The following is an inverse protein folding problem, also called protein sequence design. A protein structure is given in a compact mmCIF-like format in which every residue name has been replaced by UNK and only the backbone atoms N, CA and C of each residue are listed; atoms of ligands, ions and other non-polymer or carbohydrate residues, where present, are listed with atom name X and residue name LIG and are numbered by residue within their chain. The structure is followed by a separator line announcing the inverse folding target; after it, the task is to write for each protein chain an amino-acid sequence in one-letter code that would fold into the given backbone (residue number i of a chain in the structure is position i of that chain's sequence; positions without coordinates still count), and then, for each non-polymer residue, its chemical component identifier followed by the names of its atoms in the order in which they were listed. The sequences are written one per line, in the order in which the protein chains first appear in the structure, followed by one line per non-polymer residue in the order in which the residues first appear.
data_IF_492387875384
#
_entry.id   IF_492387875384
#
_cell.length_a   1.000
_cell.length_b   1.000
_cell.length_c   1.000
_cell.angle_alpha   90.00
_cell.angle_beta   90.00
_cell.angle_gamma   90.00
#
_symmetry.space_group_name_H-M   'P 1'
#
loop_
_entity.id
_entity.type
_entity.pdbx_description
1 polymer ?
#
# COMPACT_ATOMS: atom_id res chain seq x y z
N UNK A 1 -19.84 -16.03 5.54
CA UNK A 1 -20.33 -14.49 5.18
C UNK A 1 -19.63 -13.90 5.54
N UNK A 2 -18.37 -13.59 5.58
CA UNK A 2 -17.21 -12.47 5.45
C UNK A 2 -17.66 -11.25 5.40
N UNK A 3 -17.70 -10.47 6.36
CA UNK A 3 -17.92 -8.91 6.76
C UNK A 3 -16.37 -8.28 6.85
N UNK A 4 -16.27 -8.11 5.42
CA UNK A 4 -15.23 -6.90 5.47
C UNK A 4 -15.95 -5.95 5.29
N UNK A 5 -15.61 -5.82 6.44
CA UNK A 5 -15.95 -3.86 7.31
C UNK A 5 -14.44 -3.03 6.60
N UNK A 6 -14.22 -3.31 5.20
CA UNK A 6 -13.34 -2.47 5.21
C UNK A 6 -13.79 -0.98 5.21
N UNK A 7 -13.62 -0.46 6.08
CA UNK A 7 -13.44 1.38 6.68
C UNK A 7 -12.78 1.70 5.78
N UNK A 8 -13.43 1.80 4.35
CA UNK A 8 -12.11 2.94 3.80
C UNK A 8 -12.76 4.43 3.64
N UNK A 9 -11.60 4.88 4.64
CA UNK A 9 -11.18 5.82 5.31
C UNK A 9 -10.28 6.93 4.37
N UNK A 10 -11.44 7.13 3.84
CA UNK A 10 -11.07 8.35 2.20
C UNK A 10 -10.29 9.51 2.99
N UNK A 11 -8.90 10.03 3.50
CA UNK A 11 -8.88 11.36 3.56
C UNK A 11 -8.80 12.01 2.75
N UNK A 12 -9.91 12.90 2.09
CA UNK A 12 -9.89 14.13 0.91
C UNK A 12 -8.67 14.86 1.47
N UNK A 13 -7.96 15.42 1.53
CA UNK A 13 -6.53 16.67 1.70
C UNK A 13 -7.41 17.44 0.38
N UNK A 14 -8.09 18.69 0.75
CA UNK A 14 -8.51 19.75 -0.35
C UNK A 14 -6.43 20.39 -0.33
N UNK A 15 -5.71 20.58 -1.13
CA UNK A 15 -4.82 21.41 -1.09
C UNK A 15 -5.03 22.09 -1.85
N UNK A 16 -5.52 23.75 -1.86
CA UNK A 16 -6.01 24.36 -2.31
C UNK A 16 -4.78 25.42 -3.39
N UNK A 17 -3.61 25.46 -2.71
CA UNK A 17 -2.68 26.14 -3.20
C UNK A 17 -1.24 25.18 -3.19
N UNK A 18 -1.34 24.38 -3.79
CA UNK A 18 0.42 23.32 -4.03
C UNK A 18 0.85 24.11 -5.19
N UNK A 19 1.96 24.50 -4.87
CA UNK A 19 3.19 24.88 -5.92
C UNK A 19 3.55 24.02 -6.70
N UNK A 20 3.57 24.43 -7.92
CA UNK A 20 4.76 23.96 -8.82
C UNK A 20 5.86 23.06 -8.24
N UNK A 21 5.42 21.86 -8.24
CA UNK A 21 6.52 20.75 -7.35
C UNK A 21 6.23 18.68 -7.54
N UNK A 22 7.15 18.47 -7.32
CA UNK A 22 6.72 17.22 -6.58
C UNK A 22 6.71 17.16 -5.34
N UNK A 23 5.44 16.09 -4.87
CA UNK A 23 5.73 15.84 -3.53
C UNK A 23 5.72 14.63 -3.35
N UNK A 24 5.18 13.73 -2.19
CA UNK A 24 5.38 12.70 -1.51
C UNK A 24 4.38 12.45 -0.55
N UNK A 25 2.90 12.30 -0.56
CA UNK A 25 2.07 11.94 0.63
C UNK A 25 2.45 10.47 1.01
N UNK A 26 2.40 10.49 2.29
CA UNK A 26 2.37 8.94 2.78
C UNK A 26 2.03 8.86 3.97
N UNK A 27 1.16 7.52 4.37
CA UNK A 27 0.49 7.52 6.18
C UNK A 27 0.97 6.13 6.22
N UNK A 28 0.73 5.88 7.58
CA UNK A 28 1.42 4.72 8.72
C UNK A 28 -0.23 4.65 9.19
N UNK A 29 -0.61 3.34 8.87
CA UNK A 29 -1.39 3.14 9.92
C UNK A 29 -1.23 2.27 11.11
N UNK A 30 -2.42 2.24 12.10
CA UNK A 30 -1.79 1.75 13.40
C UNK A 30 -1.73 0.63 13.46
N UNK A 31 -0.88 -0.51 13.94
CA UNK A 31 -0.76 -1.83 13.94
C UNK A 31 -2.55 -1.96 14.58
N UNK A 32 -2.88 -3.20 14.21
CA UNK A 32 -4.32 -3.81 14.28
C UNK A 32 -3.60 -5.14 14.52
N UNK A 33 -4.56 -6.29 15.34
CA UNK A 33 -4.44 -7.29 15.51
C UNK A 33 -5.47 -8.27 14.68
N UNK A 34 -5.00 -9.30 14.28
CA UNK A 34 -6.12 -10.44 13.96
C UNK A 34 -5.75 -11.91 14.49
N UNK A 35 -6.85 -12.25 14.64
CA UNK A 35 -6.90 -13.72 15.30
C UNK A 35 -7.81 -14.36 14.93
N UNK A 36 -7.21 -15.88 14.40
CA UNK A 36 -8.35 -16.74 13.89
C UNK A 36 -8.47 -18.07 15.01
N UNK A 37 -9.30 -18.14 15.55
CA UNK A 37 -10.07 -19.16 16.53
C UNK A 37 -11.19 -19.77 15.61
N UNK A 38 -12.04 -20.68 16.78
CA UNK A 38 -13.05 -21.75 16.04
C UNK A 38 -13.98 -20.97 15.58
N UNK A 39 -14.28 -19.90 15.75
CA UNK A 39 -15.45 -19.10 15.28
C UNK A 39 -15.01 -17.58 13.77
N UNK A 40 -13.68 -18.56 13.47
CA UNK A 40 -13.01 -17.63 12.54
C UNK A 40 -12.60 -16.04 12.77
N UNK A 41 -11.41 -15.37 11.90
CA UNK A 41 -11.07 -14.07 11.75
C UNK A 41 -11.46 -13.64 12.91
N UNK A 42 -11.26 -12.52 13.53
CA UNK A 42 -11.52 -11.40 14.26
C UNK A 42 -10.61 -10.39 14.56
N UNK A 43 -10.84 -9.04 14.39
CA UNK A 43 -9.95 -8.18 14.60
C UNK A 43 -9.80 -8.29 16.44
N UNK A 44 -8.68 -8.94 16.62
CA UNK A 44 -8.40 -9.17 18.16
C UNK A 44 -7.48 -9.86 18.30
N UNK A 45 -6.78 -8.86 19.88
CA UNK A 45 -5.70 -9.54 20.12
C UNK A 45 -5.52 -10.82 20.81
N UNK A 46 -4.22 -11.20 21.20
CA UNK A 46 -3.98 -12.67 22.13
C UNK A 46 -4.97 -12.60 23.65
N UNK A 47 -4.97 -11.44 24.27
CA UNK A 47 -5.26 -11.29 25.12
C UNK A 47 -7.13 -11.19 25.26
N UNK A 48 -7.24 -10.49 24.00
CA UNK A 48 -9.32 -10.73 24.14
C UNK A 48 -9.43 -11.79 23.70
N UNK A 49 -8.84 -12.80 22.85
CA UNK A 49 -8.84 -14.01 22.10
C UNK A 49 -8.11 -15.19 22.82
N UNK A 50 -7.98 -15.54 23.87
CA UNK A 50 -7.31 -16.74 23.84
C UNK A 50 -7.46 -18.21 23.86
N UNK A 51 -8.50 -18.32 22.96
CA UNK A 51 -8.70 -19.82 22.29
C UNK A 51 -7.92 -19.43 20.99
N UNK A 52 -7.60 -18.15 20.44
CA UNK A 52 -7.14 -18.27 18.81
C UNK A 52 -5.93 -19.10 19.16
N UNK A 53 -5.77 -19.83 17.84
CA UNK A 53 -4.92 -20.20 17.19
C UNK A 53 -3.61 -20.03 17.07
N UNK A 54 -4.28 -18.72 16.06
CA UNK A 54 -3.30 -18.14 14.92
C UNK A 54 -3.68 -16.77 15.75
N UNK A 55 -2.41 -16.10 15.89
CA UNK A 55 -2.75 -14.34 15.95
C UNK A 55 -1.49 -13.30 15.30
N UNK A 56 -1.84 -12.56 14.33
CA UNK A 56 -0.81 -11.93 13.64
C UNK A 56 -1.25 -10.54 13.82
N UNK A 57 0.04 -9.51 14.41
CA UNK A 57 0.18 -8.22 13.93
C UNK A 57 -0.08 -7.69 12.57
N UNK A 58 -1.20 -6.76 11.91
CA UNK A 58 -1.24 -6.00 10.38
C UNK A 58 -0.61 -4.97 10.75
N UNK A 59 0.27 -4.55 9.71
CA UNK A 59 0.76 -3.00 9.81
C UNK A 59 0.59 -2.84 8.24
N UNK A 60 -0.18 -1.17 7.79
CA UNK A 60 -0.11 -1.19 6.37
C UNK A 60 0.54 0.28 6.21
N UNK A 61 1.08 0.26 4.88
CA UNK A 61 1.84 1.23 4.91
C UNK A 61 1.16 1.94 2.90
N UNK A 62 0.96 2.97 3.37
CA UNK A 62 0.47 3.91 2.08
C UNK A 62 0.97 5.31 1.38
N UNK A 63 1.59 5.12 0.40
CA UNK A 63 2.74 6.16 -0.46
C UNK A 63 1.92 6.26 -1.73
N UNK A 64 1.71 8.11 -2.10
CA UNK A 64 1.59 8.34 -3.46
C UNK A 64 2.22 9.38 -3.60
N UNK A 65 2.50 9.62 -5.08
CA UNK A 65 3.52 11.01 -5.90
C UNK A 65 2.67 11.84 -6.56
N UNK A 66 2.44 12.82 -6.30
CA UNK A 66 1.92 13.87 -6.81
C UNK A 66 2.98 14.49 -8.03
N UNK A 67 2.53 15.10 -8.95
CA UNK A 67 3.56 15.88 -9.69
C UNK A 67 3.09 17.30 -9.97
N UNK A 68 2.76 18.19 -9.81
CA UNK A 68 2.03 19.37 -9.98
C UNK A 68 2.84 20.47 -10.99
N UNK A 69 2.01 20.96 -11.87
CA UNK A 69 2.59 21.40 -13.16
C UNK A 69 3.62 20.75 -14.11
N UNK A 70 3.75 19.36 -13.96
CA UNK A 70 4.36 18.57 -15.10
C UNK A 70 5.87 18.32 -13.97
N UNK A 71 6.21 18.90 -13.18
CA UNK A 71 7.37 18.69 -11.74
C UNK A 71 7.73 16.97 -12.14
N UNK A 72 8.94 16.96 -12.27
CA UNK A 72 10.13 15.67 -12.27
C UNK A 72 11.13 15.46 -11.31
N UNK A 73 10.83 15.78 -10.03
CA UNK A 73 11.69 15.97 -9.25
C UNK A 73 11.98 14.53 -8.91
N UNK A 74 12.89 13.84 -9.46
CA UNK A 74 13.80 12.53 -9.33
C UNK A 74 14.40 12.05 -8.00
N UNK A 75 14.81 13.08 -7.55
CA UNK A 75 15.65 13.09 -6.55
C UNK A 75 14.84 12.88 -5.10
N UNK A 76 13.76 13.43 -4.96
CA UNK A 76 12.59 13.02 -4.38
C UNK A 76 11.74 12.33 -4.24
N UNK A 77 11.74 12.02 -5.81
CA UNK A 77 10.68 10.36 -5.91
C UNK A 77 11.46 9.50 -5.69
N UNK A 78 12.66 9.28 -5.66
CA UNK A 78 13.44 7.98 -5.20
C UNK A 78 14.27 7.64 -3.97
N UNK A 79 13.46 8.73 -3.15
CA UNK A 79 14.11 8.96 -1.94
C UNK A 79 13.23 8.18 -1.25
N UNK A 80 13.44 6.92 -0.26
CA UNK A 80 12.86 6.50 0.71
C UNK A 80 11.95 7.77 1.85
N UNK A 81 11.35 6.96 1.97
CA UNK A 81 10.39 7.85 3.27
C UNK A 81 10.58 7.57 4.67
N UNK A 82 11.39 6.54 4.76
CA UNK A 82 11.20 5.78 6.19
C UNK A 82 10.16 5.11 6.53
N UNK A 83 9.74 4.70 5.62
CA UNK A 83 8.87 3.61 6.66
C UNK A 83 8.87 2.10 6.85
N UNK A 84 8.62 1.94 7.86
CA UNK A 84 9.01 0.26 8.15
C UNK A 84 9.49 -0.39 7.04
N UNK A 85 8.29 -0.53 6.22
CA UNK A 85 8.02 -1.36 4.85
C UNK A 85 7.72 -0.69 3.82
N UNK A 86 8.57 -0.74 2.45
CA UNK A 86 8.88 0.74 1.80
C UNK A 86 8.67 0.41 0.53
N UNK A 87 7.91 0.90 -0.77
CA UNK A 87 8.12 1.02 -2.05
C UNK A 87 8.62 1.59 -2.63
N UNK A 88 9.67 1.72 -2.92
CA UNK A 88 10.58 3.34 -3.66
C UNK A 88 10.80 2.76 -4.82
N UNK A 89 10.05 3.97 -5.79
CA UNK A 89 10.57 4.10 -7.77
C UNK A 89 12.14 4.41 -7.50
N UNK A 90 12.55 3.81 -8.47
CA UNK A 90 13.58 3.82 -8.97
C UNK A 90 13.82 5.02 -10.59
N UNK A 91 12.37 5.41 -10.52
CA UNK A 91 12.01 6.46 -12.18
C UNK A 91 10.37 7.24 -11.11
N UNK A 92 10.49 8.27 -11.79
CA UNK A 92 9.16 8.71 -11.74
C UNK A 92 8.37 7.77 -12.69
N UNK A 93 6.91 7.47 -11.53
CA UNK A 93 5.87 7.28 -12.52
C UNK A 93 5.42 7.65 -13.26
N UNK A 94 5.06 8.91 -13.52
CA UNK A 94 4.49 9.54 -14.84
C UNK A 94 5.45 9.86 -15.80
N UNK A 95 6.47 9.03 -15.91
CA UNK A 95 7.33 8.96 -17.01
C UNK A 95 7.46 7.45 -17.55
N UNK A 96 6.27 6.96 -17.11
CA UNK A 96 6.10 5.21 -17.58
C UNK A 96 5.14 5.40 -18.84
N UNK A 97 5.46 4.39 -19.39
CA UNK A 97 4.64 4.15 -20.94
C UNK A 97 3.48 2.98 -21.09
N UNK A 98 3.00 2.78 -20.91
CA UNK A 98 2.05 1.58 -21.28
C UNK A 98 3.35 0.75 -21.92
N UNK A 99 3.21 -0.88 -21.38
CA UNK A 99 4.40 -1.60 -22.19
C UNK A 99 5.33 -1.17 -21.61
N UNK A 100 6.09 -0.57 -21.08
CA UNK A 100 7.11 0.02 -20.50
C UNK A 100 7.34 -0.55 -18.89
N UNK A 101 8.88 -0.69 -18.31
CA UNK A 101 8.80 -1.24 -17.55
C UNK A 101 8.59 0.27 -16.13
N UNK A 102 8.51 -0.33 -14.54
CA UNK A 102 8.59 0.22 -14.06
C UNK A 102 9.22 -0.39 -12.53
N UNK A 103 11.06 0.06 -12.42
CA UNK A 103 11.79 -0.52 -11.53
C UNK A 103 11.41 -0.07 -9.85
N UNK A 104 11.15 -0.79 -9.27
CA UNK A 104 11.18 -0.30 -7.96
C UNK A 104 12.37 -1.22 -6.81
N UNK A 105 12.51 -0.31 -5.33
CA UNK A 105 12.73 -1.15 -4.46
C UNK A 105 11.92 -1.31 -3.87
N UNK A 106 12.22 -2.53 -2.78
CA UNK A 106 10.94 -3.22 -1.66
C UNK A 106 12.17 -2.58 -0.63
N UNK A 107 11.84 -2.10 0.36
CA UNK A 107 12.67 -1.97 1.70
C UNK A 107 12.15 -2.55 2.93
N UNK A 108 12.61 -3.09 3.65
CA UNK A 108 12.33 -3.42 5.10
C UNK A 108 13.22 -2.95 6.14
N UNK A 109 12.67 -1.52 7.14
CA UNK A 109 13.78 -0.99 8.23
C UNK A 109 14.43 -0.54 6.96
N UNK A 110 14.52 -0.23 6.04
CA UNK A 110 15.45 0.65 5.51
C UNK A 110 16.46 -0.48 4.38
N UNK A 111 16.42 -1.06 4.48
CA UNK A 111 17.38 -2.10 3.83
C UNK A 111 16.34 -3.23 2.52
N UNK A 112 17.25 -3.40 1.56
CA UNK A 112 16.44 -3.79 0.50
C UNK A 112 16.62 -5.37 0.87
N UNK A 113 14.82 -5.92 0.51
CA UNK A 113 14.49 -7.27 0.77
C UNK A 113 14.45 -8.17 -0.99
N UNK A 114 14.95 -9.11 -0.44
CA UNK A 114 15.30 -9.60 -1.92
C UNK A 114 13.92 -10.79 -1.74
N UNK A 115 13.32 -11.13 -2.62
CA UNK A 115 12.08 -12.31 -2.83
C UNK A 115 10.78 -11.94 -2.56
N UNK A 116 10.45 -10.74 -2.56
CA UNK A 116 8.95 -9.88 -2.73
C UNK A 116 8.20 -9.77 -3.70
N UNK A 117 7.28 -10.63 -3.24
CA UNK A 117 6.21 -10.45 -4.59
C UNK A 117 5.41 -9.00 -3.99
N UNK A 118 5.38 -8.19 -6.02
CA UNK A 118 4.90 -6.84 -5.82
C UNK A 118 3.77 -7.20 -6.93
N UNK A 119 2.59 -6.75 -6.96
CA UNK A 119 1.51 -6.86 -7.75
C UNK A 119 1.29 -5.20 -7.83
N UNK A 120 1.31 -5.09 -9.75
CA UNK A 120 0.45 -3.77 -9.93
C UNK A 120 -0.03 -3.68 -10.75
N UNK A 121 -1.27 -2.67 -10.73
CA UNK A 121 -2.51 -2.43 -11.54
C UNK A 121 -2.75 -1.20 -11.92
N UNK A 122 -3.31 -0.66 -13.09
CA UNK A 122 -3.16 0.52 -13.68
C UNK A 122 -4.85 0.85 -13.55
N UNK A 123 -4.92 2.13 -13.40
CA UNK A 123 -6.59 2.96 -12.87
C UNK A 123 -7.27 2.48 -13.86
N UNK A 124 -9.01 1.56 -13.54
CA UNK A 124 -9.79 1.13 -14.39
C UNK A 124 -9.74 -0.28 -14.38
N UNK A 125 -8.59 -1.18 -13.61
CA UNK A 125 -8.54 -2.61 -13.89
C UNK A 125 -9.72 -3.20 -12.96
N UNK A 126 -10.29 -3.90 -13.90
CA UNK A 126 -11.35 -4.96 -13.48
C UNK A 126 -11.42 -6.46 -13.42
N UNK A 127 -10.02 -6.63 -13.86
CA UNK A 127 -9.48 -8.24 -13.92
C UNK A 127 -9.76 -8.98 -12.60
N UNK A 128 -9.61 -10.20 -12.58
CA UNK A 128 -9.31 -11.32 -11.59
C UNK A 128 -7.95 -11.44 -11.51
N UNK A 129 -7.19 -11.54 -10.18
CA UNK A 129 -6.18 -11.62 -10.33
C UNK A 129 -5.72 -13.57 -10.33
N UNK A 130 -4.76 -13.67 -10.73
CA UNK A 130 -4.65 -15.54 -11.39
C UNK A 130 -4.84 -16.18 -10.44
N UNK A 131 -5.20 -15.85 -9.38
CA UNK A 131 -5.42 -16.82 -8.17
C UNK A 131 -6.29 -17.31 -7.63
N UNK A 132 -7.88 -16.49 -8.64
CA UNK A 132 -9.06 -17.04 -8.37
C UNK A 132 -9.69 -16.54 -6.80
N UNK A 133 -8.39 -16.25 -5.94
CA UNK A 133 -8.89 -15.33 -4.76
C UNK A 133 -10.31 -14.59 -4.69
N UNK A 134 -11.32 -14.81 -4.40
CA UNK A 134 -12.39 -13.24 -4.55
C UNK A 134 -11.46 -12.31 -3.54
N UNK A 135 -11.14 -12.37 -2.44
CA UNK A 135 -10.96 -11.22 -1.54
C UNK A 135 -9.64 -10.56 -1.84
N UNK A 136 -8.89 -10.87 -3.17
CA UNK A 136 -7.79 -9.88 -3.86
C UNK A 136 -8.70 -9.43 -5.04
N UNK A 137 -10.06 -8.54 -5.23
CA UNK A 137 -9.79 -8.01 -5.91
C UNK A 137 -9.65 -6.50 -5.60
N UNK A 138 -8.56 -6.26 -6.32
CA UNK A 138 -8.15 -4.97 -6.74
C UNK A 138 -8.82 -3.59 -7.06
N UNK A 139 -9.65 -3.04 -6.34
CA UNK A 139 -10.34 -2.38 -7.10
C UNK A 139 -9.63 -1.00 -6.85
N UNK A 140 -9.28 -0.62 -8.28
CA UNK A 140 -8.58 0.69 -8.66
C UNK A 140 -10.04 1.85 -8.34
N UNK A 141 -9.09 2.95 -7.04
CA UNK A 141 -9.99 4.18 -7.20
C UNK A 141 -9.91 5.01 -7.90
#
# INVERSE_FOLDING_TARGET
MLISEYISASLVLSVADLKKGSYIMFGNYKPTFWSNGPDGWKNADRLQRPDATIVREAVMFAKTILNVDGSDDKDLITKPVGQRFEIVPQVNPATVKPGGRFPVQVLLEGKPVKTVEVKAVFAGFAGKTKDGDPDNEYRAF
#
